data_IF_106246683340
#
_entry.id   IF_106246683340
#
_cell.length_a   1.000
_cell.length_b   1.000
_cell.length_c   1.000
_cell.angle_alpha   90.00
_cell.angle_beta   90.00
_cell.angle_gamma   90.00
#
_symmetry.space_group_name_H-M   'P 1'
#
loop_
_entity.id
_entity.type
_entity.pdbx_description
1 polymer ?
#
# COMPACT_ATOMS: atom_id res chain seq x y z
N UNK A 1 -14.41 -1.94 1.09
CA UNK A 1 -13.52 -0.56 1.25
C UNK A 1 -13.99 -0.36 2.58
N UNK A 2 -13.59 0.87 3.27
CA UNK A 2 -13.93 1.94 4.08
C UNK A 2 -13.64 2.78 3.94
N UNK A 3 -14.06 4.23 5.04
CA UNK A 3 -13.28 5.36 5.08
C UNK A 3 -12.22 5.43 6.04
N UNK A 4 -11.22 7.07 5.66
CA UNK A 4 -10.35 6.54 6.58
C UNK A 4 -10.60 6.72 8.25
N UNK A 5 -11.85 8.20 8.21
CA UNK A 5 -12.53 8.54 9.46
C UNK A 5 -13.38 7.88 10.12
N UNK A 6 -13.28 6.50 9.40
CA UNK A 6 -14.05 5.28 10.09
C UNK A 6 -13.09 4.67 11.34
N UNK A 7 -11.66 4.78 11.01
CA UNK A 7 -10.72 4.38 12.08
C UNK A 7 -10.49 5.53 13.31
N UNK A 8 -10.90 6.49 12.55
CA UNK A 8 -10.97 7.65 13.79
C UNK A 8 -11.71 7.24 15.33
N UNK A 9 -11.41 7.33 16.23
CA UNK A 9 -12.20 7.06 17.42
C UNK A 9 -12.18 5.76 17.82
N UNK A 10 -11.97 4.75 16.75
CA UNK A 10 -12.32 3.57 17.12
C UNK A 10 -10.93 3.13 18.32
N UNK A 11 -10.98 1.73 19.41
CA UNK A 11 -10.39 1.56 20.49
C UNK A 11 -9.32 0.80 19.90
N UNK A 12 -7.78 0.77 20.41
CA UNK A 12 -7.00 0.21 20.19
C UNK A 12 -6.37 -0.71 20.70
N UNK A 13 -5.94 -2.01 20.74
CA UNK A 13 -6.24 -3.34 21.57
C UNK A 13 -5.00 -4.06 21.28
N UNK A 14 -4.14 -4.28 22.22
CA UNK A 14 -2.92 -5.05 22.26
C UNK A 14 -3.47 -6.85 22.11
N UNK A 15 -2.74 -7.69 21.53
CA UNK A 15 -3.24 -8.76 21.08
C UNK A 15 -2.96 -9.69 21.67
N UNK A 16 -1.44 -9.20 22.64
CA UNK A 16 -0.94 -10.42 23.43
C UNK A 16 -0.84 -9.91 25.25
N UNK A 17 -1.69 -9.26 25.64
CA UNK A 17 -2.49 -8.84 26.38
C UNK A 17 -3.74 -8.72 26.97
N UNK A 18 -4.65 -8.40 25.69
CA UNK A 18 -6.00 -7.83 25.68
C UNK A 18 -6.44 -6.29 26.31
N UNK A 19 -4.85 -6.02 26.58
CA UNK A 19 -4.81 -4.38 27.27
C UNK A 19 -5.40 -3.32 26.10
N UNK A 20 -6.44 -2.05 26.30
CA UNK A 20 -6.41 -0.71 25.81
C UNK A 20 -5.55 0.08 25.77
N UNK A 21 -5.29 0.77 24.36
CA UNK A 21 -4.23 1.89 24.46
C UNK A 21 -4.39 2.94 24.21
N UNK A 22 -5.74 3.20 24.62
CA UNK A 22 -6.85 4.23 24.03
C UNK A 22 -7.37 4.28 22.97
N UNK A 23 -7.81 5.53 22.44
CA UNK A 23 -8.53 5.16 20.82
C UNK A 23 -7.84 6.32 20.09
N UNK A 24 -8.09 6.01 18.80
CA UNK A 24 -7.59 6.64 17.55
C UNK A 24 -7.98 7.87 17.69
N UNK A 25 -6.89 9.11 17.21
CA UNK A 25 -6.93 10.48 17.48
C UNK A 25 -7.61 11.04 15.60
N UNK A 26 -6.36 10.75 15.53
CA UNK A 26 -6.30 10.89 13.71
C UNK A 26 -5.20 9.49 13.40
N UNK A 27 -5.22 10.03 11.96
CA UNK A 27 -4.30 9.11 11.32
C UNK A 27 -3.16 9.77 10.38
N UNK A 28 -1.94 9.27 10.24
CA UNK A 28 -0.81 9.41 9.64
C UNK A 28 -0.66 8.39 8.09
N UNK A 29 -0.64 9.51 7.14
CA UNK A 29 -0.29 9.15 5.80
C UNK A 29 0.78 8.96 5.15
N UNK A 30 1.34 8.32 4.34
CA UNK A 30 2.44 8.94 3.50
C UNK A 30 2.21 9.84 2.74
N UNK A 31 3.43 11.27 2.33
CA UNK A 31 3.28 11.89 1.31
C UNK A 31 2.80 11.46 0.45
N UNK A 32 3.03 10.83 -0.63
CA UNK A 32 2.64 10.16 -1.67
C UNK A 32 0.78 9.48 -1.50
N UNK A 33 0.73 9.60 -0.58
CA UNK A 33 -0.90 9.44 -0.33
C UNK A 33 -1.15 7.38 -0.48
N UNK A 34 -0.24 6.91 -0.54
CA UNK A 34 -0.92 5.58 -0.95
C UNK A 34 -0.92 4.62 0.34
N UNK A 35 -0.27 4.65 1.72
CA UNK A 35 -0.47 4.31 3.14
C UNK A 35 -1.15 4.56 3.77
N UNK A 36 -1.53 4.35 4.70
CA UNK A 36 -1.62 4.73 6.30
C UNK A 36 -0.07 4.21 6.84
N UNK A 37 1.12 5.14 7.29
CA UNK A 37 1.95 5.37 8.36
C UNK A 37 2.06 4.67 9.33
N UNK A 38 1.00 5.74 10.16
CA UNK A 38 0.75 5.13 11.29
C UNK A 38 -1.20 5.96 12.09
N UNK A 39 -0.88 5.77 13.22
CA UNK A 39 -2.20 6.41 14.06
C UNK A 39 -1.73 7.08 15.11
N UNK A 40 -2.85 8.07 15.48
CA UNK A 40 -2.58 8.86 16.22
C UNK A 40 -3.21 9.04 17.46
N UNK A 41 -2.34 9.14 18.61
CA UNK A 41 -2.81 8.67 20.03
C UNK A 41 -3.79 10.14 20.42
N UNK A 42 -3.05 11.16 20.05
CA UNK A 42 -3.25 12.53 20.79
C UNK A 42 -1.57 13.17 21.08
N UNK A 43 -2.01 13.96 22.22
CA UNK A 43 -0.98 14.83 22.30
C UNK A 43 -0.72 15.25 23.97
N UNK A 44 -0.12 14.91 25.02
CA UNK A 44 0.07 15.14 26.23
C UNK A 44 0.94 16.66 27.10
N UNK A 45 0.95 17.38 27.79
CA UNK A 45 1.46 18.15 28.40
C UNK A 45 1.49 19.83 28.03
N UNK A 46 1.15 20.41 28.95
CA UNK A 46 0.70 21.79 29.08
C UNK A 46 2.02 22.76 28.61
N UNK A 47 3.10 22.68 28.50
CA UNK A 47 4.26 23.21 28.21
C UNK A 47 4.73 23.21 27.09
N UNK A 48 5.35 21.64 27.06
CA UNK A 48 5.59 20.81 26.09
C UNK A 48 4.82 19.78 25.59
N UNK A 49 3.83 19.94 24.35
CA UNK A 49 3.20 18.77 23.66
C UNK A 49 3.90 18.16 23.36
N UNK A 50 4.23 16.99 23.68
CA UNK A 50 4.30 15.48 23.12
C UNK A 50 3.36 14.98 22.43
N UNK A 51 3.42 14.25 21.30
CA UNK A 51 2.71 14.03 20.43
C UNK A 51 3.08 12.04 19.89
N UNK A 52 1.75 11.39 20.74
CA UNK A 52 1.84 9.83 20.78
C UNK A 52 1.67 9.68 19.23
N UNK A 53 1.81 8.15 19.29
CA UNK A 53 1.57 7.09 17.61
C UNK A 53 1.73 5.93 17.75
N UNK A 54 1.32 5.05 16.81
CA UNK A 54 1.73 3.72 16.63
C UNK A 54 2.10 3.68 15.55
N UNK A 55 2.95 3.05 14.88
CA UNK A 55 4.00 2.65 13.52
C UNK A 55 2.64 1.59 12.57
N UNK A 56 2.46 2.21 11.47
CA UNK A 56 1.88 0.83 10.57
C UNK A 56 2.42 -0.80 10.54
N UNK A 57 3.60 -0.98 11.36
CA UNK A 57 4.41 -2.03 11.35
C UNK A 57 3.85 -3.19 12.59
N UNK A 58 3.74 -1.90 13.91
CA UNK A 58 2.85 -2.20 14.87
C UNK A 58 0.88 -2.88 14.74
N UNK A 59 0.51 -2.31 13.62
CA UNK A 59 -1.41 -2.58 13.51
C UNK A 59 -0.60 -4.33 12.93
N UNK A 60 -1.65 -4.79 13.61
CA UNK A 60 -1.83 -6.07 13.23
C UNK A 60 -2.74 -6.25 12.09
N UNK A 61 -4.25 -5.72 12.33
CA UNK A 61 -5.57 -5.57 12.10
C UNK A 61 -6.35 -4.28 11.60
N UNK A 62 -6.65 -3.26 10.76
CA UNK A 62 -7.71 -2.75 10.93
C UNK A 62 -9.09 -2.76 11.21
N UNK A 63 -9.79 -3.37 12.52
CA UNK A 63 -10.86 -4.03 12.57
C UNK A 63 -11.92 -3.63 12.65
N UNK A 64 -13.26 -4.04 12.31
CA UNK A 64 -14.64 -3.08 12.50
C UNK A 64 -15.29 -2.27 13.31
N UNK A 65 -14.42 -2.79 14.84
CA UNK A 65 -14.97 -2.30 16.28
C UNK A 65 -13.70 -1.94 16.24
N UNK A 66 -12.42 -2.68 16.85
CA UNK A 66 -11.55 -2.14 17.37
C UNK A 66 -10.05 -2.12 16.05
N UNK A 67 -8.93 -1.68 16.84
CA UNK A 67 -7.74 -1.71 15.81
C UNK A 67 -6.52 -2.79 16.65
N UNK A 68 -6.17 -3.64 16.21
CA UNK A 68 -5.48 -4.57 16.89
C UNK A 68 -3.85 -4.52 16.50
N UNK A 69 -3.12 -4.36 17.81
CA UNK A 69 -1.59 -3.95 17.40
C UNK A 69 -0.78 -5.08 18.54
N UNK A 70 0.44 -4.98 18.07
CA UNK A 70 1.40 -6.20 18.46
C UNK A 70 1.17 -6.53 19.73
N UNK A 71 1.54 -5.31 20.64
CA UNK A 71 1.92 -5.13 22.02
C UNK A 71 1.21 -3.88 23.02
N UNK A 72 1.47 -3.94 23.52
CA UNK A 72 1.02 -2.77 24.51
C UNK A 72 2.19 -1.65 24.97
N UNK A 73 3.36 -2.03 24.12
CA UNK A 73 4.37 -1.64 24.11
C UNK A 73 4.76 -0.35 22.77
N UNK A 74 3.93 -0.56 21.99
CA UNK A 74 4.06 0.17 20.59
C UNK A 74 3.87 1.53 20.71
N UNK A 75 3.79 2.07 21.45
CA UNK A 75 3.58 3.78 21.31
C UNK A 75 5.12 4.40 21.60
N UNK A 76 5.30 5.17 20.48
CA UNK A 76 6.41 6.13 19.83
C UNK A 76 6.03 7.36 20.12
N UNK A 77 6.87 8.56 20.41
CA UNK A 77 6.49 9.82 20.49
C UNK A 77 7.02 9.96 18.84
N UNK A 78 6.58 11.40 18.29
CA UNK A 78 6.60 11.55 17.09
C UNK A 78 8.16 12.20 16.58
N UNK A 79 8.60 12.91 17.68
CA UNK A 79 9.36 13.10 17.64
C UNK A 79 10.66 12.52 17.49
N UNK A 80 10.50 11.15 18.14
CA UNK A 80 11.85 10.20 17.45
C UNK A 80 11.84 9.39 16.70
N UNK A 81 10.69 9.61 15.72
CA UNK A 81 10.60 8.84 14.95
C UNK A 81 11.12 10.12 13.23
N UNK A 82 12.17 9.89 12.69
CA UNK A 82 13.05 11.05 11.93
C UNK A 82 11.74 10.82 10.45
N UNK A 83 11.21 9.91 9.94
CA UNK A 83 10.23 9.71 8.86
C UNK A 83 8.65 10.42 9.23
N UNK A 84 8.28 10.59 10.85
CA UNK A 84 6.93 10.95 10.63
C UNK A 84 7.19 12.81 10.31
N UNK A 85 8.52 13.55 9.75
CA UNK A 85 8.30 14.25 9.68
C UNK A 85 7.21 15.03 7.62
N UNK A 86 7.87 13.37 6.83
CA UNK A 86 7.22 13.40 5.57
C UNK A 86 5.45 12.56 5.86
N UNK A 87 5.12 12.83 6.95
CA UNK A 87 3.96 12.09 7.11
C UNK A 87 2.51 13.26 7.20
N UNK A 88 1.37 13.10 6.45
CA UNK A 88 -0.12 13.99 6.09
C UNK A 88 -0.86 13.40 7.07
N UNK A 89 -1.37 14.06 8.09
CA UNK A 89 -2.36 13.68 8.79
C UNK A 89 -3.96 13.71 8.16
N UNK A 90 -4.46 12.95 8.37
CA UNK A 90 -6.04 12.79 8.01
C UNK A 90 -6.52 13.93 7.78
N UNK A 91 -6.79 14.69 8.97
CA UNK A 91 -7.49 16.56 9.20
C UNK A 91 -6.97 17.08 8.92
N UNK A 92 -5.57 16.94 8.30
CA UNK A 92 -5.02 18.07 7.28
C UNK A 92 -5.70 17.80 5.79
N UNK A 93 -5.27 16.37 5.26
CA UNK A 93 -5.93 15.89 4.11
C UNK A 93 -6.99 16.59 3.44
N UNK A 94 -7.89 15.98 4.43
CA UNK A 94 -9.53 16.33 4.53
C UNK A 94 -10.06 17.68 4.57
N UNK A 95 -8.95 18.54 3.74
CA UNK A 95 -9.23 19.88 3.62
C UNK A 95 -8.47 20.56 2.42
N UNK A 96 -7.28 19.52 1.79
CA UNK A 96 -7.14 20.15 0.43
C UNK A 96 -7.94 19.69 -0.65
N UNK A 97 -7.44 20.67 -1.60
CA UNK A 97 -8.51 21.82 -2.67
C UNK A 97 -8.19 20.44 -3.85
N UNK A 98 -8.61 20.28 -4.65
CA UNK A 98 -8.56 19.49 -5.85
C UNK A 98 -8.76 20.13 -7.28
N UNK A 99 -7.79 20.37 -8.01
CA UNK A 99 -7.82 21.07 -9.21
C UNK A 99 -7.63 19.98 -10.50
N UNK A 100 -7.30 20.44 -11.42
CA UNK A 100 -6.56 19.90 -12.57
C UNK A 100 -5.73 20.69 -13.11
N UNK A 101 -4.81 19.93 -14.16
CA UNK A 101 -3.53 21.31 -14.95
C UNK A 101 -3.95 21.97 -15.59
N UNK A 102 -5.18 22.31 -15.86
CA UNK A 102 -5.75 23.83 -16.57
C UNK A 102 -5.92 24.66 -15.14
N UNK A 103 -5.65 24.69 -14.18
CA UNK A 103 -6.26 25.29 -13.46
C UNK A 103 -7.64 25.58 -12.79
N UNK A 104 -8.50 24.74 -13.37
CA UNK A 104 -9.85 24.38 -13.00
C UNK A 104 -10.10 23.38 -11.75
N UNK A 105 -10.76 23.90 -10.90
CA UNK A 105 -10.52 23.49 -9.34
C UNK A 105 -12.24 22.29 -9.60
N UNK A 106 -12.05 21.26 -9.15
CA UNK A 106 -12.95 20.41 -9.39
C UNK A 106 -13.41 19.80 -8.13
N UNK A 107 -12.55 19.84 -6.85
CA UNK A 107 -13.34 19.15 -5.76
C UNK A 107 -12.66 19.68 -4.52
N UNK A 108 -13.01 19.50 -3.55
CA UNK A 108 -12.52 19.34 -2.22
C UNK A 108 -12.36 17.72 -1.40
N UNK A 109 -11.53 17.61 -1.09
CA UNK A 109 -11.51 16.26 0.06
C UNK A 109 -11.96 15.93 1.15
N UNK A 110 -12.98 15.30 1.22
CA UNK A 110 -13.44 15.20 2.71
C UNK A 110 -12.19 13.96 3.39
N UNK A 111 -12.09 12.62 2.55
CA UNK A 111 -11.89 11.68 3.29
C UNK A 111 -10.83 10.43 2.34
N UNK A 112 -10.19 9.87 2.98
CA UNK A 112 -9.29 8.48 2.13
C UNK A 112 -10.64 7.06 2.43
N UNK A 113 -10.23 6.58 1.38
CA UNK A 113 -10.84 5.18 0.80
C UNK A 113 -9.66 3.77 1.04
N UNK A 114 -10.02 3.49 1.89
CA UNK A 114 -9.05 2.42 2.45
C UNK A 114 -9.32 0.73 2.07
N UNK A 115 -8.17 0.53 1.46
CA UNK A 115 -8.35 -1.06 1.23
C UNK A 115 -7.94 -1.75 2.20
N UNK A 116 -8.22 -2.81 2.19
CA UNK A 116 -7.75 -4.44 3.67
C UNK A 116 -6.51 -3.86 4.52
N UNK A 117 -5.65 -4.04 3.53
CA UNK A 117 -4.71 -3.95 3.90
C UNK A 117 -3.84 -2.60 4.52
N UNK A 118 -4.70 -1.05 4.63
CA UNK A 118 -4.47 -0.25 4.87
C UNK A 118 -3.70 1.04 3.93
N UNK A 119 -3.84 0.33 2.69
CA UNK A 119 -3.12 0.97 1.16
C UNK A 119 -4.58 1.78 0.92
N UNK A 120 -4.31 3.51 0.36
CA UNK A 120 -5.53 4.35 0.08
C UNK A 120 -5.23 3.61 -1.17
N UNK A 121 -6.85 3.66 -1.71
CA UNK A 121 -7.34 3.01 -3.76
C UNK A 121 -8.25 4.59 -3.59
N UNK A 122 -8.63 5.17 -3.01
CA UNK A 122 -8.83 6.80 -3.61
C UNK A 122 -9.37 7.72 -2.52
N UNK A 123 -10.16 8.58 -3.02
CA UNK A 123 -10.27 10.02 -1.81
C UNK A 123 -11.70 10.12 -2.12
N UNK A 124 -12.64 10.44 -0.92
CA UNK A 124 -13.82 10.67 -0.77
C UNK A 124 -14.11 12.53 -1.01
N UNK A 125 -14.87 12.82 -1.62
CA UNK A 125 -15.14 14.20 -1.43
C UNK A 125 -16.24 14.81 -0.38
N UNK A 126 -15.63 15.76 -0.23
CA UNK A 126 -16.57 16.47 0.58
C UNK A 126 -17.54 17.64 0.04
N UNK A 127 -17.11 18.10 -1.01
CA UNK A 127 -17.83 18.93 -2.06
C UNK A 127 -17.04 18.85 -2.95
N UNK A 128 -17.90 18.70 -4.74
CA UNK A 128 -17.68 18.87 -5.99
C UNK A 128 -17.96 20.32 -6.41
N UNK A 129 -17.12 20.81 -7.06
CA UNK A 129 -17.51 22.32 -7.93
C UNK A 129 -17.75 22.07 -9.55
N UNK A 130 -17.54 20.91 -10.06
CA UNK A 130 -17.91 20.49 -11.63
C UNK A 130 -19.05 19.48 -11.87
N UNK A 131 -19.67 19.75 -13.13
CA UNK A 131 -20.93 18.99 -12.88
C UNK A 131 -20.42 17.31 -13.85
N UNK A 132 -20.54 16.59 -13.69
CA UNK A 132 -20.25 15.29 -14.29
C UNK A 132 -19.88 13.61 -13.76
N UNK A 133 -19.29 12.64 -13.99
CA UNK A 133 -19.21 11.82 -13.28
C UNK A 133 -18.69 11.39 -12.00
N UNK A 134 -17.49 12.69 -11.47
CA UNK A 134 -16.97 12.73 -10.19
C UNK A 134 -18.27 12.92 -9.54
N UNK A 135 -19.34 14.07 -9.59
CA UNK A 135 -20.11 15.07 -8.83
C UNK A 135 -21.08 13.55 -8.32
N UNK A 136 -21.38 12.74 -9.44
CA UNK A 136 -22.30 11.59 -8.88
C UNK A 136 -21.64 10.25 -8.35
N UNK A 137 -20.30 10.06 -8.22
CA UNK A 137 -19.49 9.15 -8.24
C UNK A 137 -18.80 9.51 -6.81
N UNK A 138 -18.78 10.82 -6.13
CA UNK A 138 -17.91 11.65 -4.94
C UNK A 138 -17.48 11.26 -5.21
N UNK A 139 -16.38 10.65 -5.06
CA UNK A 139 -14.89 10.03 -5.53
C UNK A 139 -14.03 10.12 -6.66
N UNK A 140 -12.63 10.14 -6.45
CA UNK A 140 -11.52 10.05 -7.03
C UNK A 140 -10.57 8.86 -7.14
N UNK A 141 -10.24 8.19 -7.91
CA UNK A 141 -9.02 6.84 -7.80
C UNK A 141 -7.46 7.31 -6.91
N UNK A 142 -7.05 6.66 -6.71
CA UNK A 142 -5.51 7.04 -6.28
C UNK A 142 -4.58 7.12 -7.92
N UNK A 143 -5.32 6.58 -8.28
CA UNK A 143 -4.25 6.74 -10.42
C UNK A 143 -4.89 7.66 -11.16
N UNK A 144 -5.55 8.71 -10.63
CA UNK A 144 -6.06 9.76 -11.32
C UNK A 144 -5.25 10.98 -10.50
N UNK A 145 -4.67 10.66 -9.77
CA UNK A 145 -3.89 11.60 -8.32
C UNK A 145 -2.36 11.76 -9.48
N UNK A 146 -2.24 13.32 -10.21
CA UNK A 146 -0.94 13.34 -10.29
C UNK A 146 0.35 13.91 -9.58
N UNK A 147 -0.07 15.01 -8.74
CA UNK A 147 0.23 15.35 -7.45
C UNK A 147 -0.54 15.92 -6.22
N UNK A 148 0.54 15.19 -5.32
CA UNK A 148 -0.23 15.44 -3.70
C UNK A 148 -0.33 16.71 -3.11
N UNK A 149 -0.24 17.38 -3.61
CA UNK A 149 -0.34 18.97 -2.93
C UNK A 149 0.72 19.42 -1.90
N UNK A 150 1.70 18.69 -2.11
CA UNK A 150 2.65 18.47 -0.40
C UNK A 150 3.78 19.74 -0.16
N UNK A 151 3.70 20.30 -0.85
CA UNK A 151 4.24 22.22 -1.47
C UNK A 151 3.39 23.29 -0.75
N UNK A 152 1.70 23.42 -1.77
CA UNK A 152 1.12 24.36 -1.74
C UNK A 152 -0.35 24.34 -1.10
N UNK A 153 -0.71 22.73 -0.92
CA UNK A 153 -1.89 21.81 -0.14
C UNK A 153 -3.07 21.82 -1.26
N UNK A 154 -2.83 21.91 -2.86
CA UNK A 154 -3.58 21.93 -4.07
C UNK A 154 -3.30 20.50 -4.86
N UNK A 155 -4.27 19.20 -4.41
CA UNK A 155 -4.11 18.66 -5.39
C UNK A 155 -4.32 18.24 -7.12
N UNK A 156 -3.45 18.11 -7.83
CA UNK A 156 -3.39 18.03 -9.19
C UNK A 156 -4.32 16.27 -9.40
N UNK A 157 -5.35 16.51 -10.46
CA UNK A 157 -5.49 15.03 -10.96
C UNK A 157 -5.68 15.06 -12.57
N UNK A 158 -5.64 14.30 -13.27
CA UNK A 158 -6.10 13.76 -14.29
C UNK A 158 -7.53 13.87 -14.35
N UNK A 159 -8.56 14.73 -14.80
CA UNK A 159 -9.73 14.46 -14.72
C UNK A 159 -10.44 13.03 -15.83
N UNK A 160 -9.78 12.64 -16.85
CA UNK A 160 -10.02 11.48 -18.06
C UNK A 160 -10.21 10.24 -16.86
N UNK A 161 -9.00 10.53 -16.23
CA UNK A 161 -8.31 8.83 -15.29
C UNK A 161 -9.29 9.18 -14.20
N UNK A 162 -10.07 10.29 -13.55
CA UNK A 162 -10.78 9.91 -12.30
C UNK A 162 -12.34 9.85 -12.48
N UNK A 163 -12.75 10.13 -14.16
CA UNK A 163 -13.91 9.71 -14.63
C UNK A 163 -14.15 8.07 -15.05
N UNK A 164 -13.13 7.61 -15.34
CA UNK A 164 -12.99 6.64 -16.38
C UNK A 164 -11.72 5.77 -15.82
N UNK A 165 -11.82 5.37 -14.40
CA UNK A 165 -10.95 4.58 -14.16
C UNK A 165 -10.68 2.64 -14.67
N UNK A 166 -11.62 2.27 -15.21
CA UNK A 166 -11.64 1.24 -15.58
C UNK A 166 -10.82 0.98 -17.06
N UNK A 167 -10.70 2.43 -17.77
CA UNK A 167 -10.20 2.57 -19.39
C UNK A 167 -8.56 2.21 -19.21
N UNK A 168 -7.88 2.13 -17.57
CA UNK A 168 -6.71 1.54 -17.91
C UNK A 168 -6.67 0.14 -17.98
N UNK A 169 -7.89 -0.68 -17.99
CA UNK A 169 -7.88 -2.15 -17.82
C UNK A 169 -8.16 -2.65 -19.27
N UNK A 170 -8.30 -1.81 -20.96
CA UNK A 170 -8.03 -2.08 -21.60
C UNK A 170 -6.75 -1.99 -22.88
N UNK A 171 -6.16 -2.10 -22.06
CA UNK A 171 -4.95 -2.82 -23.07
C UNK A 171 -4.86 -3.79 -23.67
N UNK A 172 -5.04 -4.35 -24.95
CA UNK A 172 -5.84 -5.76 -25.52
C UNK A 172 -4.98 -6.78 -24.93
N UNK A 173 -5.69 -7.55 -24.66
CA UNK A 173 -5.10 -8.99 -24.60
C UNK A 173 -4.48 -9.75 -25.89
N UNK A 174 -3.32 -10.06 -25.82
CA UNK A 174 -2.57 -10.77 -26.76
C UNK A 174 -3.29 -11.81 -27.28
N UNK A 175 -3.64 -12.18 -28.38
CA UNK A 175 -4.38 -13.22 -29.00
C UNK A 175 -3.67 -14.30 -28.66
N UNK A 176 -4.57 -15.34 -28.47
CA UNK A 176 -3.80 -16.52 -27.60
C UNK A 176 -2.46 -17.28 -28.70
N UNK A 177 -1.48 -17.38 -27.85
CA UNK A 177 0.18 -17.65 -28.54
C UNK A 177 -0.42 -19.31 -29.67
N UNK A 178 -0.37 -19.14 -31.14
CA UNK A 178 -0.46 -20.05 -31.61
C UNK A 178 -0.09 -21.29 -31.24
N UNK A 179 -0.71 -22.47 -31.42
CA UNK A 179 -0.30 -23.71 -31.58
C UNK A 179 1.39 -23.62 -31.81
N UNK A 180 1.80 -24.78 -30.67
CA UNK A 180 3.70 -25.59 -31.21
C UNK A 180 3.10 -26.53 -32.08
N UNK A 181 3.61 -26.41 -33.20
CA UNK A 181 3.77 -27.61 -34.28
C UNK A 181 4.43 -29.11 -33.73
N UNK A 182 3.82 -30.30 -33.79
CA UNK A 182 4.08 -31.22 -33.06
C UNK A 182 5.15 -32.02 -33.36
N UNK A 183 5.86 -31.60 -32.28
CA UNK A 183 7.73 -32.73 -32.55
C UNK A 183 7.56 -33.86 -33.15
N UNK A 184 7.76 -33.98 -34.37
CA UNK A 184 8.03 -35.00 -35.48
C UNK A 184 8.69 -36.11 -35.23
N UNK A 185 8.16 -37.11 -34.79
CA UNK A 185 9.38 -38.53 -34.37
C UNK A 185 10.05 -39.12 -35.17
N UNK A 186 11.45 -38.69 -35.51
CA UNK A 186 12.60 -39.30 -36.13
C UNK A 186 12.54 -40.90 -36.32
N UNK A 187 12.72 -41.58 -36.85
CA UNK A 187 12.89 -43.16 -36.48
C UNK A 187 14.01 -43.57 -36.25
N UNK A 188 14.68 -45.06 -35.91
CA UNK A 188 15.73 -44.93 -35.67
C UNK A 188 17.38 -46.12 -36.10
N UNK A 189 18.12 -46.16 -35.94
CA UNK A 189 19.19 -46.92 -36.43
C UNK A 189 20.02 -46.94 -37.97
N UNK A 190 21.48 -47.33 -37.86
CA UNK A 190 21.85 -48.11 -36.84
C UNK A 190 23.52 -48.18 -36.37
N UNK A 191 24.03 -47.78 -35.50
CA UNK A 191 25.19 -49.48 -35.20
C UNK A 191 26.95 -49.08 -36.17
N UNK A 192 27.62 -48.58 -35.88
CA UNK A 192 28.98 -49.15 -36.14
C UNK A 192 29.98 -48.80 -34.62
N UNK A 193 29.67 -50.51 -34.08
CA UNK A 193 31.49 -50.54 -32.85
C UNK A 193 32.60 -50.94 -33.78
N UNK A 194 33.87 -50.66 -33.17
CA UNK A 194 34.40 -51.36 -31.97
C UNK A 194 35.44 -50.23 -31.23
N UNK A 195 35.31 -51.18 -29.97
CA UNK A 195 36.56 -50.93 -28.92
C UNK A 195 37.72 -51.27 -29.64
N UNK A 196 38.77 -51.14 -28.90
CA UNK A 196 39.37 -52.26 -27.70
C UNK A 196 40.45 -51.33 -26.74
N UNK A 197 40.18 -51.90 -25.17
CA UNK A 197 40.85 -52.10 -25.27
C UNK A 197 42.64 -50.83 -24.39
N UNK A 198 42.85 -51.18 -23.04
CA UNK A 198 42.92 -51.82 -21.91
C UNK A 198 43.29 -52.01 -20.79
N UNK A 199 42.95 -52.63 -19.73
CA UNK A 199 43.48 -52.57 -18.00
C UNK A 199 43.45 -51.63 -17.17
N UNK A 200 42.29 -52.08 -16.18
CA UNK A 200 42.52 -51.95 -14.49
C UNK A 200 43.49 -52.39 -14.09
N UNK A 201 44.42 -52.45 -13.50
CA UNK A 201 43.54 -51.59 -11.84
C UNK A 201 44.24 -50.82 -11.15
N UNK A 202 44.92 -50.61 -9.86
CA UNK A 202 44.16 -51.11 -8.61
C UNK A 202 44.36 -50.34 -7.03
N UNK A 203 42.71 -50.45 -6.73
CA UNK A 203 42.60 -50.21 -4.88
C UNK A 203 43.83 -49.44 -3.63
N UNK A 204 43.28 -49.42 -2.52
CA UNK A 204 43.75 -49.68 -1.44
C UNK A 204 44.29 -47.57 -1.26
N UNK A 205 43.90 -47.30 0.07
CA UNK A 205 43.53 -47.48 1.43
C UNK A 205 44.34 -47.12 2.30
N UNK A 206 43.68 -46.80 3.47
CA UNK A 206 44.76 -46.71 5.08
C UNK A 206 44.70 -44.96 4.93
N UNK A 207 44.25 -44.44 6.19
CA UNK A 207 44.30 -44.65 7.44
C UNK A 207 45.73 -44.18 8.09
N UNK A 208 45.72 -43.07 8.71
CA UNK A 208 45.90 -43.40 10.43
C UNK A 208 45.64 -41.36 11.17
N UNK A 209 45.78 -41.56 12.08
CA UNK A 209 44.83 -40.16 12.80
C UNK A 209 46.11 -39.68 13.87
N UNK A 210 46.28 -38.57 13.94
CA UNK A 210 46.15 -38.09 15.21
C UNK A 210 46.10 -36.49 15.58
#
# INVERSE_FOLDING_TARGET
MRLGKDLVGKQIISVTDGRSLGNAKDIYISSDLTTITGIYLGSEGLIKRKHFLITRSDVVVFGIDAILVRTSEVIAEENNLPESVAWVRLSKLSKREVDTPGGTKVATIGDIILGEQGNITGFALSRVYVEGPIEKNGTIPRTAVIDTGDEDGVMTIDLTRAENPDAVQEAPSEPPIAALPEETAVPPQPTTEPEPTETVPLVTDEEEAA
#
